data_IF_516339615130
#
_entry.id   IF_516339615130
#
_cell.length_a   1.000
_cell.length_b   1.000
_cell.length_c   1.000
_cell.angle_alpha   90.00
_cell.angle_beta   90.00
_cell.angle_gamma   90.00
#
_symmetry.space_group_name_H-M   'P 1'
#
loop_
_entity.id
_entity.type
_entity.pdbx_description
1 polymer ?
#
# COMPACT_ATOMS: atom_id res chain seq x y z
N UNK A 1 13.00 2.13 -52.35
CA UNK A 1 13.18 4.11 -51.03
C UNK A 1 11.77 4.00 -50.44
N UNK A 2 11.98 3.84 -49.04
CA UNK A 2 11.55 4.74 -47.62
C UNK A 2 9.70 4.03 -47.73
N UNK A 3 9.64 3.07 -46.51
CA UNK A 3 8.40 2.59 -46.02
C UNK A 3 8.93 2.24 -44.68
N UNK A 4 10.32 2.31 -43.87
CA UNK A 4 10.62 2.41 -42.62
C UNK A 4 10.82 2.86 -41.78
N UNK A 5 11.13 4.35 -42.13
CA UNK A 5 11.52 5.62 -41.47
C UNK A 5 10.58 6.33 -40.52
N UNK A 6 9.07 6.32 -41.33
CA UNK A 6 7.97 6.90 -40.12
C UNK A 6 7.49 6.27 -38.81
N UNK A 7 7.28 4.68 -39.28
CA UNK A 7 6.64 3.62 -38.32
C UNK A 7 8.13 3.55 -37.19
N UNK A 8 8.72 3.69 -36.73
CA UNK A 8 9.81 3.35 -35.74
C UNK A 8 9.36 4.85 -35.26
N UNK A 9 9.11 6.07 -35.75
CA UNK A 9 8.89 7.41 -35.10
C UNK A 9 7.60 7.20 -34.13
N UNK A 10 6.83 6.70 -34.57
CA UNK A 10 5.57 6.79 -33.44
C UNK A 10 5.60 5.79 -32.35
N UNK A 11 6.24 4.94 -32.66
CA UNK A 11 6.68 3.61 -31.42
C UNK A 11 7.70 3.89 -30.61
N UNK A 12 8.36 4.93 -31.61
CA UNK A 12 10.08 5.46 -30.31
C UNK A 12 9.10 6.43 -29.38
N UNK A 13 8.25 7.52 -29.98
CA UNK A 13 7.46 8.42 -28.83
C UNK A 13 6.49 7.76 -27.80
N UNK A 14 5.76 6.57 -28.24
CA UNK A 14 5.03 6.06 -27.60
C UNK A 14 5.94 5.23 -26.38
N UNK A 15 7.21 4.61 -26.80
CA UNK A 15 7.93 3.86 -25.89
C UNK A 15 8.73 4.74 -24.56
N UNK A 16 8.85 5.99 -25.02
CA UNK A 16 9.44 7.25 -24.52
C UNK A 16 8.27 7.80 -23.65
N UNK A 17 6.92 7.54 -24.09
CA UNK A 17 5.96 7.89 -22.98
C UNK A 17 5.66 7.23 -22.08
N UNK A 18 6.01 5.76 -22.36
CA UNK A 18 5.31 4.60 -21.45
C UNK A 18 6.90 4.86 -20.17
N UNK A 19 7.93 4.82 -20.65
CA UNK A 19 9.40 5.10 -20.28
C UNK A 19 8.97 6.01 -19.11
N UNK A 20 8.39 7.37 -19.22
CA UNK A 20 8.42 8.54 -18.61
C UNK A 20 7.52 8.39 -17.51
N UNK A 21 6.45 8.06 -17.67
CA UNK A 21 5.14 7.09 -16.65
C UNK A 21 5.29 6.44 -16.40
N UNK A 22 5.77 5.01 -16.23
CA UNK A 22 6.88 4.34 -15.34
C UNK A 22 7.64 4.87 -14.66
N UNK A 23 8.52 5.80 -14.66
CA UNK A 23 9.66 6.39 -13.95
C UNK A 23 9.16 7.80 -13.24
N UNK A 24 7.75 8.06 -13.60
CA UNK A 24 7.34 8.79 -12.87
C UNK A 24 6.47 8.43 -11.50
N UNK A 25 5.85 7.22 -11.68
CA UNK A 25 5.07 6.69 -10.89
C UNK A 25 6.08 5.83 -9.79
N UNK A 26 7.22 5.51 -10.16
CA UNK A 26 8.22 4.99 -9.26
C UNK A 26 8.72 5.45 -8.74
N UNK A 27 9.19 7.10 -9.03
CA UNK A 27 9.51 8.51 -8.16
C UNK A 27 8.43 9.00 -6.91
N UNK A 28 6.88 8.91 -7.08
CA UNK A 28 5.92 9.36 -6.65
C UNK A 28 5.95 7.94 -5.61
N UNK A 29 6.37 6.34 -5.53
CA UNK A 29 6.17 5.39 -4.46
C UNK A 29 7.68 5.72 -3.69
N UNK A 30 9.03 5.91 -4.38
CA UNK A 30 9.76 6.65 -3.30
C UNK A 30 9.61 7.53 -2.53
N UNK A 31 8.79 8.91 -2.79
CA UNK A 31 8.77 9.44 -2.11
C UNK A 31 7.42 9.40 -1.27
N UNK A 32 6.38 8.04 -1.42
CA UNK A 32 5.31 7.34 -0.27
C UNK A 32 6.05 6.74 0.69
N UNK A 33 7.21 5.69 0.24
CA UNK A 33 8.53 5.24 1.30
C UNK A 33 8.83 5.97 2.32
N UNK A 34 9.48 7.48 1.91
CA UNK A 34 10.27 7.94 2.61
C UNK A 34 8.94 9.06 3.34
N UNK A 35 7.69 9.21 3.63
CA UNK A 35 6.67 9.80 4.59
C UNK A 35 6.71 8.45 5.56
N UNK A 36 6.44 7.79 4.88
CA UNK A 36 6.18 6.49 5.97
C UNK A 36 7.66 6.09 6.98
N UNK A 37 8.88 6.38 6.18
CA UNK A 37 9.73 6.49 7.11
C UNK A 37 10.29 7.43 7.83
N UNK A 38 8.89 8.29 8.48
CA UNK A 38 9.44 9.69 8.59
C UNK A 38 10.36 10.63 8.11
N UNK A 39 10.81 10.24 7.19
CA UNK A 39 11.65 11.19 5.84
C UNK A 39 11.00 12.31 4.91
N UNK A 40 11.22 13.16 4.78
CA UNK A 40 10.99 13.96 3.57
C UNK A 40 11.97 14.32 2.52
N UNK A 41 11.27 13.82 1.32
CA UNK A 41 12.47 13.23 0.37
C UNK A 41 12.26 14.70 -0.59
N UNK A 42 13.13 15.27 -0.53
CA UNK A 42 13.34 17.48 -1.31
C UNK A 42 13.50 16.81 -2.95
N UNK A 43 12.63 17.85 -3.38
CA UNK A 43 13.23 18.07 -4.67
C UNK A 43 14.12 17.24 -5.56
N UNK A 44 15.16 17.70 -5.02
CA UNK A 44 16.67 17.22 -5.23
C UNK A 44 16.92 15.75 -5.76
N UNK A 45 16.50 15.57 -4.04
CA UNK A 45 16.53 13.50 -3.82
C UNK A 45 16.02 13.28 -4.70
N UNK A 46 14.25 13.71 -5.35
CA UNK A 46 13.30 13.37 -6.54
C UNK A 46 14.40 13.21 -7.63
N UNK A 47 15.19 14.49 -7.90
CA UNK A 47 15.84 14.29 -9.53
C UNK A 47 16.76 13.10 -9.19
N UNK A 48 17.73 12.89 -8.19
CA UNK A 48 18.35 12.14 -8.54
C UNK A 48 18.04 10.58 -8.40
N UNK A 49 16.84 10.13 -7.55
CA UNK A 49 16.52 9.05 -7.97
C UNK A 49 15.83 8.72 -9.49
N UNK A 50 14.88 9.88 -9.77
CA UNK A 50 14.72 10.19 -11.38
C UNK A 50 15.68 9.65 -12.28
N UNK A 51 16.94 10.14 -12.41
CA UNK A 51 17.99 10.39 -12.82
C UNK A 51 18.88 8.60 -12.27
N UNK A 52 18.54 8.22 -11.85
CA UNK A 52 19.35 6.49 -11.49
C UNK A 52 18.75 5.96 -12.01
N UNK A 53 17.03 6.10 -12.34
CA UNK A 53 16.14 5.26 -12.57
C UNK A 53 16.24 5.31 -14.15
N UNK A 54 16.51 6.18 -15.03
CA UNK A 54 16.72 6.84 -16.27
C UNK A 54 18.69 5.98 -16.31
N UNK A 55 19.73 5.77 -15.70
CA UNK A 55 20.80 5.28 -15.73
C UNK A 55 20.80 3.69 -15.88
N UNK A 56 19.91 3.57 -14.81
CA UNK A 56 19.64 1.86 -14.72
C UNK A 56 18.66 1.26 -16.02
N UNK A 57 17.90 1.99 -16.57
CA UNK A 57 16.94 2.16 -17.74
C UNK A 57 18.26 1.86 -19.64
N UNK A 58 18.81 3.30 -19.26
CA UNK A 58 19.86 3.53 -20.12
C UNK A 58 21.23 2.12 -20.36
N UNK A 59 21.26 1.89 -19.38
CA UNK A 59 22.51 1.05 -19.05
C UNK A 59 23.00 -0.86 -17.81
N UNK A 60 22.81 -1.65 -19.09
CA UNK A 60 22.90 -2.80 -18.31
C UNK A 60 23.99 -3.01 -17.52
N UNK A 61 24.83 -2.41 -16.87
CA UNK A 61 25.63 -2.21 -15.61
C UNK A 61 25.01 -1.60 -14.76
N UNK A 62 24.57 -0.18 -14.98
CA UNK A 62 23.37 0.45 -13.83
C UNK A 62 22.58 0.07 -13.61
N UNK A 63 21.63 -0.70 -14.50
CA UNK A 63 20.66 -1.68 -14.30
C UNK A 63 20.48 -3.23 -12.83
N UNK A 64 22.06 -3.46 -13.14
CA UNK A 64 22.57 -4.44 -12.54
C UNK A 64 23.05 -4.10 -10.74
N UNK A 65 23.53 -2.76 -10.88
CA UNK A 65 23.83 -2.40 -9.81
C UNK A 65 22.69 -1.78 -8.58
N UNK A 66 21.10 -1.31 -9.51
CA UNK A 66 20.26 -0.91 -9.13
C UNK A 66 19.75 -1.90 -8.26
N UNK A 67 19.36 -3.38 -9.10
CA UNK A 67 18.91 -4.59 -8.59
C UNK A 67 19.73 -5.00 -7.28
N UNK A 68 21.10 -5.00 -7.24
CA UNK A 68 21.62 -5.05 -6.46
C UNK A 68 21.09 -4.47 -4.48
N UNK A 69 20.02 -3.14 -4.59
CA UNK A 69 19.43 -2.90 -3.41
C UNK A 69 20.18 -2.02 -2.64
N UNK A 70 21.34 -1.86 -2.81
CA UNK A 70 21.86 -0.37 -2.37
C UNK A 70 22.79 0.16 -2.54
N UNK A 71 22.59 1.40 -3.48
CA UNK A 71 23.53 2.62 -3.95
C UNK A 71 23.75 3.80 -3.21
N UNK A 72 24.84 3.41 -2.67
CA UNK A 72 25.47 4.83 -1.91
C UNK A 72 25.68 6.06 -2.54
N UNK A 73 25.32 6.38 -3.72
CA UNK A 73 25.14 7.26 -4.97
C UNK A 73 24.69 7.18 -5.54
N UNK A 74 23.88 8.36 -6.34
CA UNK A 74 22.92 8.45 -7.58
C UNK A 74 23.98 7.93 -8.70
N UNK A 75 23.36 7.07 -9.40
CA UNK A 75 23.89 6.51 -10.83
C UNK A 75 23.79 7.86 -12.16
N UNK A 76 24.39 8.31 -12.73
CA UNK A 76 24.47 9.28 -14.01
C UNK A 76 24.25 8.59 -14.96
N UNK A 77 23.20 8.67 -15.85
CA UNK A 77 22.81 8.39 -17.50
C UNK A 77 24.95 9.74 -18.12
N UNK A 78 25.25 8.67 -18.98
CA UNK A 78 25.80 9.06 -19.82
C UNK A 78 25.65 10.13 -20.79
N UNK A 79 25.28 11.58 -19.98
CA UNK A 79 25.09 12.67 -21.16
C UNK A 79 26.40 13.09 -21.64
N UNK A 80 26.72 12.59 -22.76
CA UNK A 80 27.51 13.21 -23.42
C UNK A 80 27.44 13.13 -24.96
N UNK A 81 26.64 13.96 -25.98
CA UNK A 81 27.34 13.89 -27.38
C UNK A 81 28.45 14.45 -26.96
N UNK A 82 29.68 13.65 -26.83
CA UNK A 82 30.83 14.18 -27.39
C UNK A 82 31.34 12.96 -28.21
N UNK A 83 32.17 14.12 -29.28
CA UNK A 83 32.66 13.98 -30.25
C UNK A 83 34.08 13.26 -29.99
N UNK A 84 34.54 12.07 -30.40
CA UNK A 84 36.26 11.50 -30.52
C UNK A 84 36.56 10.98 -29.28
N UNK A 85 36.74 9.75 -29.38
CA UNK A 85 37.70 8.70 -29.27
C UNK A 85 37.71 7.69 -30.37
N UNK A 86 37.91 7.51 -31.71
CA UNK A 86 38.36 6.48 -31.63
C UNK A 86 39.05 5.14 -31.61
N UNK A 87 38.85 4.31 -31.24
CA UNK A 87 39.00 3.22 -31.04
C UNK A 87 38.49 1.70 -31.58
N UNK A 88 39.14 1.32 -32.38
CA UNK A 88 38.75 -0.41 -33.55
C UNK A 88 37.34 -1.10 -32.80
N UNK A 89 36.49 -0.77 -34.04
CA UNK A 89 35.68 -2.00 -33.62
C UNK A 89 36.17 -3.39 -34.68
N UNK A 90 35.38 -4.25 -34.44
CA UNK A 90 35.67 -5.90 -35.18
C UNK A 90 34.11 -5.76 -35.47
N UNK A 91 33.92 -6.61 -37.03
CA UNK A 91 33.39 -6.43 -38.32
C UNK A 91 31.68 -7.14 -37.37
N UNK A 92 30.67 -6.20 -37.24
CA UNK A 92 29.37 -6.44 -37.48
C UNK A 92 28.98 -7.85 -38.11
N UNK A 93 28.54 -8.99 -37.83
CA UNK A 93 27.96 -10.02 -37.93
C UNK A 93 26.53 -10.31 -37.40
N UNK A 94 25.64 -10.75 -37.62
CA UNK A 94 24.82 -11.43 -37.21
C UNK A 94 23.40 -10.21 -35.92
N UNK A 95 22.39 -9.48 -36.50
CA UNK A 95 21.66 -9.20 -36.06
C UNK A 95 20.45 -9.82 -35.61
N UNK A 96 20.65 -10.93 -34.38
CA UNK A 96 19.75 -11.84 -34.03
C UNK A 96 19.60 -12.03 -32.69
N UNK A 97 20.08 -11.24 -32.15
CA UNK A 97 20.24 -11.44 -30.23
C UNK A 97 18.98 -10.30 -29.79
N UNK A 98 18.62 -9.47 -30.28
CA UNK A 98 18.15 -8.11 -29.66
C UNK A 98 16.74 -8.92 -29.68
N UNK A 99 16.39 -9.24 -30.51
CA UNK A 99 14.39 -9.61 -30.72
C UNK A 99 14.13 -10.67 -29.71
N UNK A 100 15.33 -11.52 -28.84
CA UNK A 100 14.92 -12.41 -28.14
C UNK A 100 15.11 -11.67 -26.65
N UNK A 101 16.07 -10.65 -26.36
CA UNK A 101 15.94 -10.02 -25.37
C UNK A 101 14.61 -9.25 -24.93
N UNK A 102 14.38 -8.72 -25.78
CA UNK A 102 13.18 -7.36 -25.61
C UNK A 102 11.79 -8.83 -25.67
N UNK A 103 11.81 -9.54 -26.26
CA UNK A 103 10.39 -10.61 -25.96
C UNK A 103 10.59 -11.03 -24.37
N UNK A 104 11.51 -11.52 -24.08
CA UNK A 104 11.82 -11.72 -22.38
C UNK A 104 11.70 -10.41 -21.32
N UNK A 105 11.99 -9.31 -21.82
CA UNK A 105 11.49 -8.32 -21.01
C UNK A 105 10.02 -7.91 -20.92
N UNK A 106 9.57 -8.05 -21.98
CA UNK A 106 8.12 -8.08 -22.47
C UNK A 106 7.37 -9.29 -21.33
N UNK A 107 7.51 -10.29 -21.23
CA UNK A 107 7.51 -11.17 -20.34
C UNK A 107 7.38 -10.78 -19.01
N UNK A 108 8.56 -10.48 -18.71
CA UNK A 108 8.56 -10.36 -17.27
C UNK A 108 7.74 -9.45 -16.94
N UNK A 109 8.04 -8.09 -17.78
CA UNK A 109 6.86 -6.71 -17.41
C UNK A 109 5.17 -7.22 -17.28
N UNK A 110 5.08 -8.73 -18.27
CA UNK A 110 3.81 -8.96 -17.82
C UNK A 110 3.37 -9.75 -16.87
N UNK A 111 4.51 -10.49 -15.99
CA UNK A 111 4.24 -10.97 -14.82
C UNK A 111 4.45 -10.35 -13.53
N UNK A 112 5.18 -9.65 -13.41
CA UNK A 112 5.44 -8.46 -13.02
C UNK A 112 3.98 -7.58 -13.08
N UNK A 113 3.25 -7.39 -13.91
CA UNK A 113 1.94 -6.75 -13.71
C UNK A 113 1.11 -7.89 -13.35
N UNK A 114 0.77 -8.80 -13.59
CA UNK A 114 -0.04 -9.88 -12.78
C UNK A 114 0.13 -10.04 -11.36
N UNK A 115 1.39 -10.01 -11.13
CA UNK A 115 2.09 -10.18 -9.54
C UNK A 115 1.40 -8.98 -8.67
N UNK A 116 1.62 -7.96 -9.45
CA UNK A 116 1.26 -6.46 -8.53
C UNK A 116 -0.27 -6.48 -8.56
N UNK A 117 -1.51 -6.74 -9.82
CA UNK A 117 -2.35 -6.99 -9.54
C UNK A 117 -2.91 -8.35 -8.44
N UNK A 118 -2.39 -9.64 -8.89
CA UNK A 118 -2.91 -10.24 -7.85
C UNK A 118 -2.81 -9.99 -5.74
N UNK A 119 -1.68 -8.97 -5.95
CA UNK A 119 -1.46 -8.09 -4.66
C UNK A 119 -2.20 -6.92 -4.24
N UNK A 120 -3.07 -6.32 -5.06
CA UNK A 120 -3.53 -5.49 -5.29
C UNK A 120 -4.96 -5.59 -4.87
N UNK A 121 -5.26 -6.63 -5.50
CA UNK A 121 -6.58 -7.37 -5.44
C UNK A 121 -6.85 -8.88 -3.78
N UNK A 122 -5.51 -9.36 -3.32
CA UNK A 122 -5.11 -9.42 -2.19
C UNK A 122 -5.21 -8.88 -1.03
N UNK A 123 -4.87 -7.45 -1.17
CA UNK A 123 -4.87 -6.53 -0.59
C UNK A 123 -5.69 -5.78 -0.17
N UNK A 124 -6.84 -5.23 -1.26
CA UNK A 124 -8.27 -5.46 -1.41
C UNK A 124 -9.58 -6.58 -0.62
N UNK A 125 -9.04 -7.57 -0.50
CA UNK A 125 -10.07 -8.45 0.05
C UNK A 125 -9.56 -8.37 1.27
N UNK A 126 -8.26 -8.41 1.98
CA UNK A 126 -7.74 -8.25 3.19
C UNK A 126 -8.59 -6.73 3.75
N UNK A 127 -8.82 -5.49 3.29
CA UNK A 127 -9.03 -4.69 3.55
C UNK A 127 -10.54 -4.93 3.55
N UNK A 128 -11.42 -5.29 2.82
CA UNK A 128 -13.05 -5.69 3.01
C UNK A 128 -12.88 -6.47 3.90
N UNK A 129 -12.25 -7.80 4.55
CA UNK A 129 -12.21 -8.45 5.16
C UNK A 129 -12.33 -8.00 6.81
N UNK A 130 -11.12 -6.75 6.78
CA UNK A 130 -11.02 -6.33 8.02
C UNK A 130 -11.73 -5.03 8.46
N UNK A 131 -12.96 -4.42 7.47
CA UNK A 131 -13.71 -3.51 7.15
C UNK A 131 -15.23 -4.35 8.10
N UNK A 132 -15.27 -5.89 7.85
CA UNK A 132 -16.62 -6.80 8.11
C UNK A 132 -16.17 -6.66 9.44
N UNK A 133 -14.72 -7.40 9.74
CA UNK A 133 -14.64 -7.74 11.14
C UNK A 133 -14.53 -6.59 12.21
N UNK A 134 -14.47 -5.22 11.62
CA UNK A 134 -15.06 -3.96 12.77
C UNK A 134 -16.16 -3.61 12.51
N UNK A 135 -17.07 -4.14 11.82
CA UNK A 135 -18.42 -4.12 11.85
C UNK A 135 -19.26 -4.77 13.06
N UNK A 136 -18.85 -6.20 12.44
CA UNK A 136 -19.10 -7.33 13.56
C UNK A 136 -18.77 -6.68 15.16
N UNK A 137 -17.32 -6.33 15.26
CA UNK A 137 -17.04 -5.86 16.68
C UNK A 137 -17.67 -4.90 16.96
N UNK A 138 -18.28 -4.00 16.17
CA UNK A 138 -19.13 -2.86 17.16
C UNK A 138 -20.46 -3.07 16.97
N UNK A 139 -20.86 -4.46 16.36
CA UNK A 139 -22.55 -5.01 16.64
C UNK A 139 -22.26 -5.60 17.88
N UNK A 140 -21.07 -5.89 18.61
CA UNK A 140 -20.73 -7.26 19.49
C UNK A 140 -20.92 -5.84 20.61
N UNK A 141 -19.96 -5.17 20.06
CA UNK A 141 -20.41 -3.85 21.56
C UNK A 141 -21.26 -2.96 21.59
N UNK A 142 -21.92 -2.62 21.12
CA UNK A 142 -23.17 -1.93 21.16
C UNK A 142 -24.31 -2.86 21.99
N UNK A 143 -24.08 -4.97 20.95
CA UNK A 143 -25.01 -5.45 22.27
C UNK A 143 -24.13 -5.90 23.40
N UNK A 144 -23.33 -5.76 23.74
CA UNK A 144 -22.51 -5.52 25.44
C UNK A 144 -22.95 -4.38 26.09
N UNK A 145 -23.12 -2.92 25.24
CA UNK A 145 -23.34 -2.24 25.92
C UNK A 145 -25.11 -1.69 26.31
N UNK A 146 -25.90 -2.34 25.85
CA UNK A 146 -27.20 -2.74 26.03
C UNK A 146 -27.78 -3.79 26.90
N UNK A 147 -27.61 -4.80 26.80
CA UNK A 147 -26.99 -5.99 28.05
C UNK A 147 -26.61 -5.35 29.42
N UNK A 148 -25.57 -4.60 29.64
CA UNK A 148 -25.02 -3.44 30.74
C UNK A 148 -26.45 -2.89 31.02
N UNK A 149 -27.18 -1.92 30.33
CA UNK A 149 -27.77 -1.56 30.88
C UNK A 149 -29.12 -1.78 31.23
N UNK A 150 -29.28 -3.43 30.61
CA UNK A 150 -30.51 -4.06 31.15
C UNK A 150 -30.05 -4.68 32.25
N UNK A 151 -28.88 -5.16 32.74
CA UNK A 151 -28.74 -5.65 33.60
C UNK A 151 -28.35 -4.63 35.08
N UNK A 152 -28.12 -2.94 34.72
CA UNK A 152 -28.12 -2.10 35.74
C UNK A 152 -30.75 -2.28 36.23
N UNK A 153 -31.24 -1.62 35.16
CA UNK A 153 -32.24 -1.45 35.17
C UNK A 153 -32.74 -2.27 36.25
N UNK A 154 -32.30 -4.14 36.48
CA UNK A 154 -32.60 -4.59 36.50
C UNK A 154 -32.26 -5.32 37.91
N UNK A 155 -31.16 -4.44 38.21
CA UNK A 155 -30.31 -4.15 39.60
C UNK A 155 -31.24 -3.44 40.37
N UNK A 156 -31.69 -1.89 40.17
CA UNK A 156 -32.30 -1.01 40.33
C UNK A 156 -33.34 -1.97 40.79
N UNK A 157 -34.33 -2.37 39.77
CA UNK A 157 -35.72 -2.68 39.94
C UNK A 157 -35.50 -3.73 41.59
N UNK A 158 -35.06 -4.92 41.18
CA UNK A 158 -34.48 -5.79 42.59
C UNK A 158 -33.77 -4.98 43.61
N UNK A 159 -33.36 -3.91 43.84
CA UNK A 159 -32.80 -3.05 45.13
C UNK A 159 -34.42 -2.41 45.30
N UNK A 160 -35.04 -1.62 44.47
CA UNK A 160 -36.33 -1.09 45.24
C UNK A 160 -37.74 -1.98 45.37
N UNK A 161 -37.62 -3.33 45.02
CA UNK A 161 -38.50 -4.48 45.28
C UNK A 161 -37.92 -5.34 47.08
N UNK A 162 -36.93 -5.14 47.27
CA UNK A 162 -36.34 -5.51 48.29
C UNK A 162 -36.33 -4.44 49.34
N UNK A 163 -36.53 -3.40 49.11
CA UNK A 163 -36.80 -2.24 50.09
C UNK A 163 -38.34 -2.03 50.22
N UNK A 164 -39.02 -2.57 49.31
CA UNK A 164 -40.61 -2.63 49.46
C UNK A 164 -40.99 -3.51 50.70
N UNK A 165 -40.32 -4.96 50.23
CA UNK A 165 -40.64 -5.81 51.19
C UNK A 165 -40.26 -5.47 52.29
N UNK A 166 -39.07 -4.62 52.82
CA UNK A 166 -38.50 -4.34 54.11
C UNK A 166 -39.21 -3.43 54.41
N UNK A 167 -40.01 -2.37 54.02
CA UNK A 167 -40.92 -1.11 54.55
C UNK A 167 -41.98 -2.02 54.90
N UNK A 168 -42.87 -3.01 54.20
CA UNK A 168 -43.65 -4.25 53.97
C UNK A 168 -43.68 -4.79 55.63
N UNK A 169 -43.02 -5.26 55.71
CA UNK A 169 -42.54 -6.44 57.10
C UNK A 169 -42.25 -5.36 58.18
N UNK A 170 -41.79 -3.91 57.94
CA UNK A 170 -41.53 -3.57 59.42
C UNK A 170 -43.19 -3.18 59.77
N UNK A 171 -43.98 -2.54 59.02
CA UNK A 171 -45.38 -2.13 58.73
C UNK A 171 -46.15 -3.40 59.64
N UNK A 172 -45.89 -4.40 59.22
CA UNK A 172 -46.61 -5.39 59.76
C UNK A 172 -46.00 -5.88 61.31
N UNK A 173 -44.82 -5.58 61.42
CA UNK A 173 -44.63 -5.79 62.72
C UNK A 173 -44.97 -4.47 63.50
N UNK A 174 -44.56 -3.65 63.40
CA UNK A 174 -45.59 -2.35 64.05
C UNK A 174 -47.43 -2.67 64.02
N UNK A 175 -47.78 -2.79 63.43
CA UNK A 175 -49.33 -3.48 63.52
C UNK A 175 -49.36 -4.66 65.02
N UNK A 176 -48.74 -6.18 64.44
CA UNK A 176 -48.61 -6.64 65.23
C UNK A 176 -48.68 -5.95 66.81
N UNK A 177 -47.09 -5.64 66.99
CA UNK A 177 -46.86 -5.13 68.18
C UNK A 177 -47.89 -4.09 68.60
N UNK A 178 -48.72 -3.18 68.33
CA UNK A 178 -49.66 -1.86 68.64
C UNK A 178 -51.23 -3.27 68.80
N UNK A 179 -51.19 -4.30 68.15
CA UNK A 179 -52.84 -5.15 68.38
C UNK A 179 -51.84 -6.17 69.72
N UNK A 180 -51.12 -6.35 70.13
CA UNK A 180 -50.51 -7.47 71.29
C UNK A 180 -49.95 -6.13 72.08
N UNK A 181 -50.09 -4.63 73.18
CA UNK A 181 -49.42 -4.35 73.92
C UNK A 181 -49.67 -5.17 75.52
N UNK A 182 -48.10 -5.26 75.67
CA UNK A 182 -48.28 -5.75 76.68
C UNK A 182 -48.43 -5.07 78.25
#
# INVERSE_FOLDING_TARGET
>A
PGAHRDLDGGQLRELSARQRQITAALARQARELAERAGGHLGDDAQREVTETLHAALADEEAGRAWAAGRLSRPLAAPVGFTEEAVAAAPPRRAAKPQAKAKTKAREEARKAERELKAREEEHRAAQDEAERAEERRRQVEREVAELRERLRQAKEEQRAARDRLRRADRALGQARNRANPT
#
